data_IF_836368645763
#
_entry.id   IF_836368645763
#
_cell.length_a   1.000
_cell.length_b   1.000
_cell.length_c   1.000
_cell.angle_alpha   90.00
_cell.angle_beta   90.00
_cell.angle_gamma   90.00
#
_symmetry.space_group_name_H-M   'P 1'
#
loop_
_entity.id
_entity.type
_entity.pdbx_description
1 polymer ?
#
# COMPACT_ATOMS: atom_id res chain seq x y z
N UNK A 1 -14.11 11.03 -19.05
CA UNK A 1 -12.97 9.58 -19.13
C UNK A 1 -12.09 9.58 -20.24
N UNK A 2 -11.17 9.09 -20.55
CA UNK A 2 -10.24 9.09 -21.53
C UNK A 2 -10.41 7.75 -22.74
N UNK A 3 -11.87 7.17 -22.42
CA UNK A 3 -11.95 6.07 -23.06
C UNK A 3 -11.73 4.80 -22.36
N UNK A 4 -11.57 4.71 -20.92
CA UNK A 4 -11.30 3.21 -20.35
C UNK A 4 -12.54 3.25 -19.92
N UNK A 5 -12.18 1.80 -20.03
CA UNK A 5 -13.50 0.91 -19.21
C UNK A 5 -13.26 0.96 -17.76
N UNK A 6 -14.13 1.96 -16.80
CA UNK A 6 -13.98 1.73 -15.39
C UNK A 6 -15.01 1.27 -14.49
N UNK A 7 -14.92 0.58 -13.66
CA UNK A 7 -15.63 0.09 -12.53
C UNK A 7 -15.02 0.14 -11.68
N UNK A 8 -16.26 0.91 -10.46
CA UNK A 8 -15.57 0.70 -8.97
C UNK A 8 -15.83 -0.42 -7.89
N UNK A 9 -14.55 -0.75 -7.08
CA UNK A 9 -15.23 -1.32 -5.90
C UNK A 9 -14.80 -0.60 -4.73
N UNK A 10 -15.92 -1.09 -3.59
CA UNK A 10 -14.81 -0.70 -2.31
C UNK A 10 -14.41 -1.75 -1.70
N UNK A 11 -13.61 -1.28 -0.54
CA UNK A 11 -13.14 -2.11 0.58
C UNK A 11 -13.98 -3.37 0.91
N UNK A 12 -15.36 -2.94 1.00
CA UNK A 12 -16.29 -4.16 1.35
C UNK A 12 -16.46 -5.12 0.29
N UNK A 13 -16.51 -4.70 -0.79
CA UNK A 13 -16.06 -5.44 -1.82
C UNK A 13 -15.34 -6.62 -2.10
N UNK A 14 -13.92 -5.73 -2.17
CA UNK A 14 -12.62 -6.19 -1.98
C UNK A 14 -12.46 -7.62 -0.77
N UNK A 15 -13.40 -7.20 0.38
CA UNK A 15 -13.08 -8.08 1.74
C UNK A 15 -13.82 -9.07 1.13
N UNK A 16 -15.46 -9.17 0.42
CA UNK A 16 -16.03 -10.54 0.45
C UNK A 16 -16.36 -10.78 -0.99
N UNK A 17 -15.99 -10.07 -2.25
CA UNK A 17 -15.80 -10.52 -3.31
C UNK A 17 -14.24 -10.97 -3.78
N UNK A 18 -13.54 -11.60 -3.60
CA UNK A 18 -11.77 -11.60 -3.88
C UNK A 18 -12.17 -12.12 -5.38
N UNK A 19 -12.56 -13.14 -5.78
CA UNK A 19 -12.71 -13.33 -7.32
C UNK A 19 -13.48 -12.50 -7.85
N UNK A 20 -14.02 -11.49 -7.61
CA UNK A 20 -14.68 -10.43 -8.75
C UNK A 20 -13.73 -9.35 -9.08
N UNK A 21 -12.79 -9.63 -8.22
CA UNK A 21 -11.36 -8.52 -8.38
C UNK A 21 -10.55 -9.16 -9.75
N UNK A 22 -11.00 -10.12 -10.42
CA UNK A 22 -10.35 -10.70 -11.52
C UNK A 22 -11.10 -10.27 -13.00
N UNK A 23 -12.61 -9.70 -12.87
CA UNK A 23 -13.44 -9.16 -13.81
C UNK A 23 -12.57 -7.86 -14.22
N UNK A 24 -11.56 -7.65 -13.75
CA UNK A 24 -10.52 -6.34 -14.11
C UNK A 24 -9.44 -7.25 -15.20
N UNK A 25 -8.83 -6.10 -15.77
CA UNK A 25 -6.69 -6.50 -16.06
C UNK A 25 -6.55 -5.99 -15.10
N UNK A 26 -7.02 -4.77 -14.22
CA UNK A 26 -6.49 -4.08 -13.64
C UNK A 26 -6.91 -3.39 -12.30
N UNK A 27 -5.75 -2.88 -11.12
CA UNK A 27 -6.89 -2.11 -9.95
C UNK A 27 -5.89 -1.25 -9.97
N UNK A 28 -6.33 0.01 -9.69
CA UNK A 28 -6.05 1.17 -8.84
C UNK A 28 -6.68 1.64 -7.43
N UNK A 29 -5.80 0.91 -6.46
CA UNK A 29 -5.75 1.69 -5.17
C UNK A 29 -5.16 3.35 -4.85
N UNK A 30 -6.29 4.42 -5.35
CA UNK A 30 -5.76 5.41 -4.99
C UNK A 30 -6.30 6.18 -3.92
N UNK A 31 -5.97 6.91 -3.39
CA UNK A 31 -5.24 7.74 -2.19
C UNK A 31 -4.80 7.44 -1.30
N UNK A 32 -5.74 7.28 0.30
CA UNK A 32 -5.17 6.60 1.33
C UNK A 32 -5.79 5.43 1.78
N UNK A 33 -5.58 4.20 1.29
CA UNK A 33 -5.83 2.72 1.08
C UNK A 33 -5.10 2.67 2.50
N UNK A 34 -5.21 3.16 3.50
CA UNK A 34 -4.33 2.14 4.63
C UNK A 34 -5.21 1.33 5.46
N UNK A 35 -6.25 0.58 4.98
CA UNK A 35 -6.97 0.13 6.50
C UNK A 35 -7.53 -1.13 6.07
N UNK A 36 -7.14 -2.29 5.82
CA UNK A 36 -7.28 -3.71 5.28
C UNK A 36 -7.89 -4.49 6.80
N UNK A 37 -8.92 -5.53 5.90
CA UNK A 37 -8.87 -6.56 6.69
C UNK A 37 -7.90 -8.04 6.55
N UNK A 38 -8.13 -8.83 6.81
CA UNK A 38 -7.24 -10.09 6.57
C UNK A 38 -7.73 -10.47 4.79
N UNK A 39 -8.82 -10.95 4.79
CA UNK A 39 -9.58 -11.20 3.79
C UNK A 39 -9.56 -10.73 2.65
N UNK A 40 -9.66 -8.61 2.68
CA UNK A 40 -8.86 -7.82 1.65
C UNK A 40 -7.88 -8.11 1.37
N UNK A 41 -6.25 -8.80 2.53
CA UNK A 41 -5.14 -8.63 2.13
C UNK A 41 -4.95 -10.16 1.09
N UNK A 42 -5.95 -11.08 1.93
CA UNK A 42 -6.03 -12.63 1.12
C UNK A 42 -6.40 -12.51 -0.42
N UNK A 43 -7.46 -12.06 -0.58
CA UNK A 43 -8.28 -11.59 -1.82
C UNK A 43 -7.49 -11.16 -2.79
N UNK A 44 -6.84 -9.87 -2.51
CA UNK A 44 -5.96 -8.95 -3.18
C UNK A 44 -4.74 -9.63 -3.76
N UNK A 45 -3.69 -10.59 -2.68
CA UNK A 45 -2.92 -10.99 -2.93
C UNK A 45 -3.29 -12.13 -3.82
N UNK A 46 -4.59 -13.21 -3.61
CA UNK A 46 -4.54 -13.89 -4.36
C UNK A 46 -5.11 -13.64 -5.96
N UNK A 47 -5.65 -12.68 -6.52
CA UNK A 47 -5.77 -11.82 -7.54
C UNK A 47 -4.54 -11.06 -8.35
N UNK A 48 -3.74 -11.02 -7.33
CA UNK A 48 -2.33 -10.66 -7.91
C UNK A 48 -1.48 -11.89 -8.78
N UNK A 49 -1.56 -13.15 -7.48
CA UNK A 49 -0.92 -14.32 -8.26
C UNK A 49 -1.69 -14.73 -9.52
N UNK A 50 -2.77 -14.24 -9.67
CA UNK A 50 -4.07 -14.68 -10.93
C UNK A 50 -3.41 -14.21 -11.91
N UNK A 51 -3.18 -13.55 -11.59
CA UNK A 51 -2.35 -12.21 -13.03
C UNK A 51 -3.12 -10.95 -12.99
N UNK A 52 -3.77 -10.46 -12.21
CA UNK A 52 -4.42 -9.09 -11.67
C UNK A 52 -3.20 -7.69 -11.48
N UNK A 53 -3.23 -7.06 -12.68
CA UNK A 53 -2.29 -5.67 -11.93
C UNK A 53 -3.02 -5.10 -11.36
N UNK A 54 -1.79 -4.62 -10.34
CA UNK A 54 -2.35 -3.85 -9.31
C UNK A 54 -1.68 -2.76 -9.16
N UNK A 55 -1.87 -1.01 -9.13
CA UNK A 55 -1.02 0.00 -8.93
C UNK A 55 -1.76 0.62 -7.43
N UNK A 56 -0.63 0.54 -6.62
CA UNK A 56 -0.90 1.25 -5.10
C UNK A 56 -0.34 2.77 -5.39
N UNK A 57 -1.68 3.91 -5.87
CA UNK A 57 -1.08 5.33 -5.48
C UNK A 57 -1.43 5.67 -4.71
N UNK A 58 -1.04 5.50 -3.00
CA UNK A 58 -1.56 5.61 -1.72
C UNK A 58 -0.44 5.35 -0.58
N UNK A 59 -0.37 6.50 0.02
CA UNK A 59 0.60 6.74 0.93
C UNK A 59 -0.27 5.64 2.11
N UNK A 60 0.69 4.94 3.13
CA UNK A 60 0.42 4.44 3.84
C UNK A 60 -0.55 2.94 3.76
N UNK A 61 -0.58 2.04 2.55
CA UNK A 61 -0.83 1.51 2.05
C UNK A 61 -1.30 -0.07 3.22
N UNK A 62 -2.20 -0.33 3.29
CA UNK A 62 -2.43 -1.59 4.07
C UNK A 62 -1.64 -1.79 5.40
N UNK A 63 -1.24 -0.83 6.01
CA UNK A 63 -0.90 -0.32 7.53
C UNK A 63 -1.84 -0.92 8.58
N UNK A 64 -3.41 -0.59 8.65
CA UNK A 64 -4.09 -1.20 9.77
C UNK A 64 -5.12 -1.80 9.34
N UNK A 65 -5.00 -3.09 10.43
CA UNK A 65 -5.78 -4.09 10.39
C UNK A 65 -7.32 -3.97 10.97
N UNK A 66 -8.21 -4.44 10.32
CA UNK A 66 -9.50 -4.10 10.66
C UNK A 66 -10.20 -5.88 11.14
N UNK A 67 -10.89 -5.64 11.64
CA UNK A 67 -11.98 -6.34 11.78
C UNK A 67 -13.75 -5.87 11.33
N UNK A 68 -14.50 -6.65 10.33
CA UNK A 68 -15.66 -5.76 9.64
C UNK A 68 -16.66 -7.26 10.82
N UNK A 69 -17.35 -6.70 11.59
CA UNK A 69 -18.98 -7.33 12.10
C UNK A 69 -19.90 -7.12 11.93
N UNK A 70 -20.80 -7.79 12.08
CA UNK A 70 -22.86 -7.44 11.71
C UNK A 70 -22.87 -6.43 13.07
N UNK A 71 -23.97 -5.56 12.56
CA UNK A 71 -24.34 -4.73 13.16
C UNK A 71 -25.47 -5.34 14.12
N UNK A 72 -26.07 -4.75 15.09
CA UNK A 72 -27.05 -5.79 16.16
C UNK A 72 -28.52 -6.18 15.73
N UNK A 73 -28.57 -5.89 14.41
CA UNK A 73 -29.69 -5.93 13.58
C UNK A 73 -29.21 -6.98 12.88
N UNK A 74 -27.93 -7.57 12.96
CA UNK A 74 -27.65 -8.68 12.01
C UNK A 74 -27.16 -8.31 10.89
N UNK A 75 -27.04 -6.98 10.34
CA UNK A 75 -26.37 -7.22 8.71
C UNK A 75 -25.28 -7.47 8.91
N UNK A 76 -24.60 -7.67 7.75
CA UNK A 76 -23.23 -8.33 7.66
C UNK A 76 -22.09 -7.28 7.66
N UNK A 77 -20.91 -7.02 8.03
CA UNK A 77 -19.77 -6.24 7.60
C UNK A 77 -20.29 -4.57 7.66
N UNK A 78 -20.99 -4.40 8.74
CA UNK A 78 -21.49 -3.22 9.44
C UNK A 78 -21.16 -2.38 10.01
N UNK A 79 -19.71 -3.59 11.61
CA UNK A 79 -19.12 -2.12 12.38
C UNK A 79 -17.63 -2.35 11.77
N UNK A 80 -16.88 -1.22 11.77
CA UNK A 80 -15.69 -1.74 11.25
C UNK A 80 -14.79 -1.20 12.88
N UNK A 81 -14.03 -2.01 12.91
CA UNK A 81 -12.77 -1.94 13.65
C UNK A 81 -11.58 -1.79 13.59
N UNK A 82 -10.60 -0.99 13.69
CA UNK A 82 -9.29 -1.56 13.87
C UNK A 82 -8.67 -2.01 14.81
N UNK A 83 -7.98 -3.48 14.75
CA UNK A 83 -7.79 -4.44 15.85
C UNK A 83 -6.46 -4.48 15.99
N UNK A 84 -5.65 -4.01 15.17
CA UNK A 84 -4.08 -4.34 14.84
C UNK A 84 -3.58 -3.44 13.55
N UNK A 85 -2.43 -4.19 13.06
CA UNK A 85 -1.65 -3.35 12.01
C UNK A 85 -1.20 -4.75 11.21
N UNK A 86 -0.31 -4.38 9.91
CA UNK A 86 0.58 -5.41 9.33
C UNK A 86 1.91 -5.09 9.76
N UNK A 87 2.29 -6.09 9.31
CA UNK A 87 3.72 -6.04 9.81
C UNK A 87 4.38 -6.44 11.04
N UNK A 88 5.79 -6.92 11.00
CA UNK A 88 6.63 -7.06 12.17
C UNK A 88 6.08 -5.64 13.54
N UNK A 89 6.24 -5.74 14.77
CA UNK A 89 5.73 -5.15 15.43
C UNK A 89 6.86 -4.16 15.57
N UNK A 90 8.52 -5.22 16.17
CA UNK A 90 9.83 -4.46 15.60
C UNK A 90 10.47 -3.80 15.12
N UNK A 91 10.05 -3.47 13.70
CA UNK A 91 10.19 -2.49 12.84
C UNK A 91 9.70 -1.49 12.33
N UNK A 92 8.84 -1.22 13.31
CA UNK A 92 7.95 0.38 13.48
C UNK A 92 9.05 1.58 14.31
N UNK A 93 8.83 2.40 13.46
CA UNK A 93 9.02 4.04 14.00
C UNK A 93 8.55 4.43 14.98
N UNK A 94 8.70 4.77 16.24
CA UNK A 94 8.24 5.01 17.34
C UNK A 94 7.39 5.69 16.95
N UNK A 95 6.45 6.65 16.62
CA UNK A 95 5.82 7.74 16.63
C UNK A 95 4.28 7.48 16.70
N UNK A 96 3.78 7.28 15.29
CA UNK A 96 2.79 6.95 15.02
C UNK A 96 1.98 5.99 15.67
N UNK A 97 2.61 4.85 15.37
CA UNK A 97 2.23 3.26 15.59
C UNK A 97 2.63 3.14 17.79
N UNK A 98 2.48 3.96 18.17
CA UNK A 98 3.02 3.83 19.83
C UNK A 98 1.80 3.35 20.42
N UNK A 99 0.38 3.59 19.86
CA UNK A 99 -1.04 3.18 20.33
C UNK A 99 -1.09 1.89 19.95
N UNK A 100 -0.33 1.02 18.67
CA UNK A 100 -0.83 -0.09 18.21
C UNK A 100 0.36 -0.97 18.68
N UNK A 101 1.29 -0.85 19.69
CA UNK A 101 2.14 -2.09 20.99
C UNK A 101 1.02 -2.41 21.93
N UNK A 102 -0.10 -1.80 22.00
CA UNK A 102 -1.04 -2.27 22.74
C UNK A 102 -2.14 -3.23 21.99
N UNK A 103 -2.19 -3.29 21.34
CA UNK A 103 -3.36 -4.53 20.27
C UNK A 103 -3.01 -5.83 20.49
N UNK A 104 -3.71 -6.50 20.07
CA UNK A 104 -3.33 -8.24 20.48
C UNK A 104 -2.61 -8.39 19.27
N UNK A 105 -2.62 -7.95 18.14
CA UNK A 105 -2.46 -8.99 16.82
C UNK A 105 -1.85 -8.46 15.94
N UNK A 106 -1.01 -8.83 15.16
CA UNK A 106 -0.30 -8.78 14.02
C UNK A 106 -0.80 -9.29 12.83
N UNK A 107 -1.18 -8.35 11.47
CA UNK A 107 -1.45 -9.22 10.90
C UNK A 107 -0.28 -9.59 9.63
N UNK A 108 -0.53 -9.98 8.62
CA UNK A 108 0.91 -10.46 7.87
C UNK A 108 1.60 -9.27 7.46
N UNK A 109 3.12 -9.61 6.67
CA UNK A 109 4.06 -8.44 6.32
C UNK A 109 3.26 -7.55 5.37
N UNK A 110 2.80 -6.27 5.07
CA UNK A 110 2.22 -5.91 4.15
C UNK A 110 2.83 -5.55 2.62
N UNK A 111 4.40 -5.47 2.81
CA UNK A 111 5.21 -5.82 1.64
C UNK A 111 5.31 -6.88 1.24
N UNK A 112 4.99 -8.06 1.47
CA UNK A 112 4.96 -9.07 0.50
C UNK A 112 3.40 -8.87 0.20
N UNK A 113 2.57 -7.55 -0.42
CA UNK A 113 1.72 -7.07 -0.90
C UNK A 113 2.05 -6.22 -1.69
N UNK A 114 2.39 -4.92 -1.60
CA UNK A 114 2.97 -3.79 -1.64
C UNK A 114 4.32 -3.79 -2.51
N UNK A 115 5.12 -4.57 -2.08
CA UNK A 115 6.50 -4.44 -2.55
C UNK A 115 7.35 -3.45 -1.69
N UNK A 116 6.85 -2.45 -0.46
CA UNK A 116 7.34 -2.09 -0.27
C UNK A 116 6.79 -1.90 1.56
N UNK A 117 7.65 -1.35 2.15
CA UNK A 117 7.14 -1.39 4.11
C UNK A 117 6.49 -0.16 4.02
N UNK A 118 4.96 0.05 4.60
CA UNK A 118 4.41 1.25 5.40
C UNK A 118 5.28 1.40 6.76
N UNK A 119 6.04 3.06 6.13
CA UNK A 119 6.73 3.73 7.15
C UNK A 119 6.31 5.42 7.49
N UNK A 120 6.04 5.39 8.21
CA UNK A 120 5.80 7.33 8.54
C UNK A 120 5.86 7.22 10.17
N UNK A 121 5.68 8.48 10.25
CA UNK A 121 5.59 9.87 9.88
C UNK A 121 7.23 10.12 10.02
N UNK A 122 7.48 11.32 8.88
CA UNK A 122 8.16 12.26 8.93
C UNK A 122 8.19 13.57 9.05
N UNK A 123 8.99 14.50 9.57
CA UNK A 123 8.76 15.41 9.77
C UNK A 123 9.37 16.18 8.04
N UNK A 124 8.40 17.03 7.45
CA UNK A 124 8.27 17.03 6.05
C UNK A 124 8.40 16.24 4.71
N UNK A 125 8.69 16.58 3.71
CA UNK A 125 8.77 15.73 2.90
C UNK A 125 9.84 15.17 2.12
N UNK A 126 9.87 14.46 1.09
CA UNK A 126 11.06 14.39 0.26
C UNK A 126 10.93 14.48 -1.06
N UNK A 127 12.00 14.35 -2.22
CA UNK A 127 11.60 14.18 -3.50
C UNK A 127 11.90 12.93 -3.75
N UNK A 128 11.07 12.50 -5.28
CA UNK A 128 11.08 11.70 -5.45
C UNK A 128 11.84 11.07 -6.58
N UNK A 129 13.25 10.31 -6.82
CA UNK A 129 14.21 10.74 -7.52
C UNK A 129 13.90 9.14 -8.38
N UNK A 130 13.99 9.21 -9.92
CA UNK A 130 14.56 8.24 -10.82
C UNK A 130 15.89 7.67 -10.51
N UNK A 131 15.93 6.65 -10.35
CA UNK A 131 16.61 5.12 -10.37
C UNK A 131 17.00 4.34 -11.84
N UNK A 132 15.94 4.12 -12.63
CA UNK A 132 15.56 2.91 -13.90
C UNK A 132 14.83 3.94 -14.75
N UNK A 133 15.95 5.11 -15.61
CA UNK A 133 15.16 5.67 -16.61
C UNK A 133 14.64 4.85 -17.65
N UNK A 134 15.31 3.72 -17.79
CA UNK A 134 15.20 3.06 -19.00
C UNK A 134 14.04 2.01 -18.54
N UNK A 135 13.13 1.74 -17.68
CA UNK A 135 12.12 0.94 -17.26
C UNK A 135 10.79 1.25 -17.81
N UNK A 136 9.92 1.00 -18.50
CA UNK A 136 8.84 0.58 -19.46
C UNK A 136 7.96 1.94 -19.06
N UNK A 137 7.58 1.99 -17.50
CA UNK A 137 7.01 3.39 -16.78
C UNK A 137 7.51 4.81 -17.60
N UNK A 138 8.79 5.33 -17.52
CA UNK A 138 9.57 5.87 -18.11
C UNK A 138 9.46 6.85 -19.77
N UNK A 139 8.89 5.70 -20.25
CA UNK A 139 9.47 5.25 -21.78
C UNK A 139 7.99 6.83 -22.39
N UNK A 140 8.78 7.46 -23.35
CA UNK A 140 8.67 8.98 -23.73
C UNK A 140 7.73 9.87 -22.51
N UNK A 141 8.46 9.84 -21.71
CA UNK A 141 8.37 10.94 -20.69
C UNK A 141 9.88 11.63 -20.81
N UNK A 142 11.23 11.12 -21.64
CA UNK A 142 12.28 11.69 -21.09
C UNK A 142 12.95 11.93 -19.87
N UNK A 143 11.97 11.25 -18.85
CA UNK A 143 13.04 10.87 -17.50
C UNK A 143 14.50 10.59 -17.56
N UNK A 144 15.65 10.62 -16.78
CA UNK A 144 16.92 10.81 -16.58
C UNK A 144 17.03 10.31 -15.45
N UNK A 145 18.28 9.07 -15.03
CA UNK A 145 18.57 8.97 -13.66
C UNK A 145 19.03 10.10 -13.07
N UNK A 146 18.59 10.28 -12.07
CA UNK A 146 19.07 11.39 -11.36
C UNK A 146 17.70 12.36 -10.97
N UNK A 147 16.90 12.26 -12.42
CA UNK A 147 15.59 13.54 -12.31
C UNK A 147 14.45 13.33 -11.28
N UNK A 148 14.40 14.63 -10.46
CA UNK A 148 13.61 14.56 -9.50
C UNK A 148 12.04 15.34 -9.42
N UNK A 149 11.19 14.55 -8.56
CA UNK A 149 9.97 15.52 -8.67
C UNK A 149 9.89 15.98 -7.17
N UNK A 150 10.10 17.69 -7.23
CA UNK A 150 10.43 17.83 -5.50
C UNK A 150 8.95 17.92 -4.47
N UNK A 151 9.12 16.97 -3.43
CA UNK A 151 8.18 17.37 -2.57
C UNK A 151 7.44 16.25 -2.78
N UNK A 152 7.10 15.81 -3.77
CA UNK A 152 6.45 14.46 -4.30
C UNK A 152 6.32 13.23 -2.81
N UNK A 153 7.27 12.95 -2.05
CA UNK A 153 7.30 11.56 -1.09
C UNK A 153 6.72 12.82 0.17
N UNK A 154 5.43 12.32 0.75
CA UNK A 154 4.44 13.00 1.71
C UNK A 154 5.23 12.26 3.29
N UNK A 155 4.13 12.49 3.74
CA UNK A 155 4.78 12.09 5.48
C UNK A 155 4.03 10.51 5.61
N UNK A 156 3.57 10.02 5.07
CA UNK A 156 3.32 8.27 5.22
C UNK A 156 3.35 7.85 3.88
N UNK A 157 5.15 7.24 3.52
CA UNK A 157 5.46 6.94 2.71
C UNK A 157 5.99 5.72 3.04
N UNK A 158 6.68 4.91 1.82
CA UNK A 158 6.82 3.49 1.89
C UNK A 158 8.25 3.09 1.66
N UNK A 159 9.02 2.73 2.85
CA UNK A 159 10.26 2.46 3.23
C UNK A 159 10.77 1.36 2.33
N UNK A 160 11.48 0.15 3.48
CA UNK A 160 12.52 -0.70 2.89
C UNK A 160 11.80 -1.75 1.86
N UNK A 161 12.34 -1.77 0.52
CA UNK A 161 11.93 -2.74 -0.33
C UNK A 161 11.68 -4.12 0.58
N UNK A 162 10.70 -4.96 -0.15
CA UNK A 162 10.16 -6.39 -0.02
C UNK A 162 11.31 -7.12 -0.63
N UNK A 163 11.97 -8.54 0.27
CA UNK A 163 12.41 -9.62 -0.33
C UNK A 163 11.56 -10.29 -1.57
N UNK A 164 11.22 -9.67 -2.61
CA UNK A 164 10.41 -10.43 -3.49
C UNK A 164 11.12 -10.86 -4.68
N UNK A 165 11.17 -12.00 -5.34
CA UNK A 165 11.72 -12.01 -6.79
C UNK A 165 11.15 -11.24 -7.73
N UNK A 166 11.99 -10.66 -8.53
CA UNK A 166 11.39 -9.88 -9.78
C UNK A 166 10.78 -8.37 -9.24
N UNK A 167 11.04 -8.12 -8.52
CA UNK A 167 10.66 -6.57 -7.72
C UNK A 167 12.27 -5.89 -8.05
N UNK A 168 11.30 -4.32 -8.96
CA UNK A 168 12.45 -3.91 -9.39
C UNK A 168 12.22 -2.45 -8.58
N UNK A 169 13.24 -1.97 -8.25
CA UNK A 169 13.11 -0.49 -7.52
C UNK A 169 13.49 1.17 -8.62
N UNK A 170 12.52 1.48 -9.01
CA UNK A 170 12.66 2.37 -10.03
C UNK A 170 12.90 4.15 -9.56
N UNK A 171 12.15 4.25 -8.32
CA UNK A 171 12.72 5.80 -7.82
C UNK A 171 13.00 5.55 -6.53
N UNK A 172 14.07 6.05 -5.59
CA UNK A 172 13.85 6.32 -4.61
C UNK A 172 14.21 7.95 -3.53
N UNK A 173 13.77 8.06 -2.66
CA UNK A 173 13.71 9.85 -1.85
C UNK A 173 14.73 9.55 -0.91
N UNK A 174 15.30 10.07 -0.17
CA UNK A 174 15.88 10.36 0.91
C UNK A 174 15.18 11.29 1.78
N UNK A 175 14.48 10.64 2.90
CA UNK A 175 13.62 11.15 3.69
C UNK A 175 14.65 11.53 5.25
N UNK A 176 13.73 13.04 5.82
CA UNK A 176 14.34 13.39 7.12
C UNK A 176 14.54 12.82 8.30
N UNK A 177 13.59 11.63 7.67
CA UNK A 177 13.21 10.42 9.11
C UNK A 177 14.81 9.49 9.24
N UNK A 178 14.96 8.88 10.61
CA UNK A 178 15.68 8.31 10.97
C UNK A 178 14.76 6.65 10.68
N UNK A 179 13.82 6.45 9.69
CA UNK A 179 13.32 5.43 9.19
C UNK A 179 13.99 4.72 8.27
N UNK A 180 14.43 5.43 7.60
CA UNK A 180 15.64 4.69 5.87
C UNK A 180 14.61 6.12 4.89
N UNK A 181 15.03 5.82 3.71
CA UNK A 181 14.93 6.00 2.75
C UNK A 181 12.95 5.54 1.69
N UNK A 182 12.70 6.85 1.53
CA UNK A 182 11.23 5.92 0.61
C UNK A 182 11.88 5.55 -0.98
N UNK A 183 10.76 4.40 -1.12
CA UNK A 183 11.20 3.44 -2.49
C UNK A 183 10.02 3.40 -2.81
N UNK A 184 10.03 3.61 -4.34
CA UNK A 184 9.20 3.29 -5.33
C UNK A 184 9.57 2.54 -6.41
#
# INVERSE_FOLDING_TARGET
SRGYDISYCSNLDTHTDGPGLMRAKAMLSVGHDEYYSLEMFHNLRAAIRGGLNVAFLSGNTCCGLLEMKPSSDGRRNRIITRVDRYGPRDQIGDDLFHSMKTLPRTGPNENTLIGARSTGPIVGGADWICQSPDHWLFENTGMKKGDGIPGLVGWEWHGDPANIPGLEIIAQGTTESSAGNGTY
#
